data_IF_363639203787
#
_entry.id   IF_363639203787
#
_cell.length_a   1.000
_cell.length_b   1.000
_cell.length_c   1.000
_cell.angle_alpha   90.00
_cell.angle_beta   90.00
_cell.angle_gamma   90.00
#
_symmetry.space_group_name_H-M   'P 1'
#
loop_
_entity.id
_entity.type
_entity.pdbx_description
1 polymer ?
#
# COMPACT_ATOMS: atom_id res chain seq x y z
N UNK A 1 -34.24 25.23 23.86
CA UNK A 1 -33.71 23.77 23.54
C UNK A 1 -33.42 23.44 25.40
N UNK A 2 -32.58 24.45 26.30
CA UNK A 2 -32.35 23.93 27.38
C UNK A 2 -33.92 23.58 28.42
N UNK A 3 -35.07 24.20 28.09
CA UNK A 3 -35.71 24.08 28.85
C UNK A 3 -36.69 22.44 28.63
N UNK A 4 -36.54 22.38 27.39
CA UNK A 4 -36.89 20.58 27.05
C UNK A 4 -35.78 19.62 27.65
N UNK A 5 -34.51 19.97 27.35
CA UNK A 5 -33.65 19.49 28.94
C UNK A 5 -33.90 19.06 30.45
N UNK A 6 -34.29 20.05 30.44
CA UNK A 6 -34.13 20.19 32.16
C UNK A 6 -35.99 19.67 32.24
N UNK A 7 -36.63 19.80 31.18
CA UNK A 7 -38.00 18.99 31.77
C UNK A 7 -37.78 17.38 31.21
N UNK A 8 -37.33 16.95 30.31
CA UNK A 8 -37.07 15.46 30.21
C UNK A 8 -35.99 14.36 31.15
N UNK A 9 -34.94 15.30 31.54
CA UNK A 9 -34.32 15.19 32.82
C UNK A 9 -35.24 14.99 34.37
N UNK A 10 -36.03 15.20 34.43
CA UNK A 10 -36.69 16.05 35.97
C UNK A 10 -37.91 14.35 35.51
N UNK A 11 -37.69 13.98 34.48
CA UNK A 11 -38.73 12.81 34.78
C UNK A 11 -38.29 11.26 35.28
N UNK A 12 -38.85 10.99 36.31
CA UNK A 12 -38.05 9.69 37.10
C UNK A 12 -38.68 8.48 36.19
N UNK A 13 -39.36 8.70 35.62
CA UNK A 13 -39.41 6.91 34.87
C UNK A 13 -38.77 7.37 33.48
N UNK A 14 -37.96 6.46 33.78
CA UNK A 14 -36.69 5.83 32.81
C UNK A 14 -37.48 5.70 31.10
N UNK A 15 -38.60 4.98 31.02
CA UNK A 15 -39.12 4.52 29.24
C UNK A 15 -39.50 5.63 28.86
N UNK A 16 -40.67 6.44 29.90
CA UNK A 16 -41.02 8.05 29.68
C UNK A 16 -39.88 8.98 29.46
N UNK A 17 -38.82 8.97 30.09
CA UNK A 17 -37.79 9.75 29.75
C UNK A 17 -36.91 9.49 28.52
N UNK A 18 -36.73 8.55 27.91
CA UNK A 18 -36.36 8.10 26.79
C UNK A 18 -37.22 8.31 25.54
N UNK A 19 -38.34 8.38 26.20
CA UNK A 19 -39.37 8.46 24.83
C UNK A 19 -39.10 9.86 24.44
N UNK A 20 -39.14 11.02 25.87
CA UNK A 20 -39.23 12.53 25.63
C UNK A 20 -38.01 12.90 25.03
N UNK A 21 -36.85 11.84 25.05
CA UNK A 21 -35.28 12.98 24.70
C UNK A 21 -35.04 12.26 22.66
N UNK A 22 -36.09 10.89 22.72
CA UNK A 22 -35.71 10.18 21.76
C UNK A 22 -37.17 11.84 20.59
N UNK A 23 -38.28 12.04 21.11
CA UNK A 23 -38.71 13.46 20.30
C UNK A 23 -37.96 14.82 20.10
N UNK A 24 -36.85 15.19 21.10
CA UNK A 24 -35.92 15.88 20.95
C UNK A 24 -35.30 15.78 19.87
N UNK A 25 -34.58 14.38 19.62
CA UNK A 25 -33.19 14.14 18.66
C UNK A 25 -33.82 14.35 17.38
N UNK A 26 -34.98 13.56 17.19
CA UNK A 26 -35.94 13.28 16.06
C UNK A 26 -36.07 15.24 15.46
N UNK A 27 -36.38 15.74 16.24
CA UNK A 27 -36.75 17.73 16.03
C UNK A 27 -35.32 18.10 15.68
N UNK A 28 -34.09 17.54 16.05
CA UNK A 28 -32.51 18.54 16.28
C UNK A 28 -32.50 17.56 14.48
N UNK A 29 -32.24 15.95 14.47
CA UNK A 29 -31.95 15.68 13.16
C UNK A 29 -32.92 16.22 12.05
N UNK A 30 -33.72 16.27 12.01
CA UNK A 30 -34.51 16.66 10.87
C UNK A 30 -34.95 18.65 10.90
N UNK A 31 -33.95 19.43 12.07
CA UNK A 31 -33.79 20.49 12.13
C UNK A 31 -32.48 20.61 11.11
N UNK A 32 -31.56 20.17 10.28
CA UNK A 32 -30.29 20.31 10.42
C UNK A 32 -29.54 21.35 10.79
N UNK A 33 -29.85 21.91 11.75
CA UNK A 33 -29.23 22.89 12.86
C UNK A 33 -27.87 21.87 13.16
N UNK A 34 -26.71 22.66 13.33
CA UNK A 34 -25.17 22.09 14.00
C UNK A 34 -25.15 22.25 15.31
N UNK A 35 -25.70 23.69 15.66
CA UNK A 35 -25.66 24.40 17.06
C UNK A 35 -26.77 23.38 18.25
N UNK A 36 -27.93 22.99 17.45
CA UNK A 36 -28.77 22.34 18.08
C UNK A 36 -28.20 21.20 18.58
N UNK A 37 -27.68 20.41 17.17
CA UNK A 37 -26.85 19.02 17.35
C UNK A 37 -25.84 19.05 18.76
N UNK A 38 -25.13 19.73 18.47
CA UNK A 38 -23.52 19.86 19.55
C UNK A 38 -24.65 20.02 20.91
N UNK A 39 -25.33 20.95 20.89
CA UNK A 39 -26.35 21.05 22.34
C UNK A 39 -26.59 19.96 23.26
N UNK A 40 -27.53 19.07 21.95
CA UNK A 40 -27.87 17.68 22.17
C UNK A 40 -26.64 16.39 22.46
N UNK A 41 -25.73 16.82 21.82
CA UNK A 41 -24.82 16.11 22.10
C UNK A 41 -23.84 16.36 23.46
N UNK A 42 -23.88 17.34 24.23
CA UNK A 42 -23.23 17.78 25.31
C UNK A 42 -24.03 17.55 26.08
N UNK A 43 -25.20 17.37 26.05
CA UNK A 43 -26.28 17.31 27.47
C UNK A 43 -26.30 15.65 27.16
N UNK A 44 -26.23 15.23 26.37
CA UNK A 44 -26.30 13.31 26.54
C UNK A 44 -24.92 13.00 27.04
N UNK A 45 -23.90 13.54 27.18
CA UNK A 45 -22.44 13.13 27.45
C UNK A 45 -22.18 13.63 29.10
N UNK A 46 -23.53 14.77 29.09
CA UNK A 46 -23.08 15.48 30.64
C UNK A 46 -23.79 13.95 31.95
N UNK A 47 -23.24 14.53 33.10
CA UNK A 47 -23.78 13.48 33.96
C UNK A 47 -25.01 13.61 34.66
N UNK A 48 -25.77 14.80 33.83
CA UNK A 48 -27.49 14.78 34.13
C UNK A 48 -28.10 13.74 33.35
N UNK A 49 -27.48 12.93 32.34
CA UNK A 49 -28.41 11.99 31.74
C UNK A 49 -27.49 10.89 32.52
N UNK A 50 -28.15 9.25 32.88
CA UNK A 50 -28.05 8.01 33.13
C UNK A 50 -27.18 7.61 31.82
N UNK A 51 -26.04 7.12 31.97
CA UNK A 51 -25.84 6.35 31.35
C UNK A 51 -26.26 5.41 30.26
N UNK A 52 -27.17 4.47 30.61
CA UNK A 52 -28.32 3.72 30.03
C UNK A 52 -28.98 4.78 28.73
N UNK A 53 -29.28 5.68 29.43
CA UNK A 53 -29.93 6.49 28.27
C UNK A 53 -29.52 7.15 27.49
N UNK A 54 -28.03 7.84 27.54
CA UNK A 54 -27.61 8.45 27.19
C UNK A 54 -26.86 7.28 25.82
N UNK A 55 -26.35 6.30 26.20
CA UNK A 55 -26.08 5.39 25.46
C UNK A 55 -27.30 4.51 24.16
N UNK A 56 -28.31 4.64 25.02
CA UNK A 56 -29.48 4.60 24.14
C UNK A 56 -29.88 5.54 22.72
N UNK A 57 -29.60 6.75 23.15
CA UNK A 57 -29.94 8.08 22.62
C UNK A 57 -28.82 8.10 21.74
N UNK A 58 -27.78 8.24 21.86
CA UNK A 58 -26.73 8.13 21.13
C UNK A 58 -26.23 7.40 19.92
N UNK A 59 -27.01 6.13 20.25
CA UNK A 59 -27.12 4.87 19.48
C UNK A 59 -28.28 5.33 18.03
N UNK A 60 -29.30 5.73 18.59
CA UNK A 60 -30.51 6.35 17.67
C UNK A 60 -29.61 7.31 17.03
N UNK A 61 -28.40 8.50 17.49
CA UNK A 61 -28.53 9.19 16.56
C UNK A 61 -27.53 9.00 15.81
N UNK A 62 -27.13 8.00 15.87
CA UNK A 62 -25.97 7.38 15.32
C UNK A 62 -26.24 6.75 14.29
N UNK A 63 -27.66 6.11 14.63
CA UNK A 63 -28.02 5.06 13.11
C UNK A 63 -28.82 6.24 12.24
N UNK A 64 -29.28 7.52 12.75
CA UNK A 64 -30.38 8.76 11.83
C UNK A 64 -28.70 9.86 11.37
N UNK A 65 -28.00 9.63 11.55
CA UNK A 65 -26.70 10.31 11.30
C UNK A 65 -26.49 10.88 9.68
N UNK A 66 -26.94 9.60 9.06
CA UNK A 66 -26.90 9.69 7.47
C UNK A 66 -28.21 10.79 6.53
N UNK A 67 -29.38 11.08 7.88
CA UNK A 67 -30.24 12.26 7.34
C UNK A 67 -30.51 13.45 7.24
N UNK A 68 -29.03 13.96 8.25
CA UNK A 68 -28.69 14.76 7.95
C UNK A 68 -27.95 15.78 6.36
N UNK A 69 -28.11 16.58 6.01
CA UNK A 69 -26.93 16.96 5.03
C UNK A 69 -25.48 17.01 4.96
N UNK A 70 -25.05 16.22 3.93
CA UNK A 70 -23.45 16.22 4.16
C UNK A 70 -22.80 16.62 4.82
N UNK A 71 -22.41 18.47 4.93
CA UNK A 71 -21.47 19.34 5.67
C UNK A 71 -22.02 19.06 7.17
N UNK A 72 -23.10 19.10 7.32
CA UNK A 72 -23.79 19.20 8.59
C UNK A 72 -23.44 17.74 9.06
N UNK A 73 -23.83 16.63 8.38
CA UNK A 73 -22.78 15.47 9.27
C UNK A 73 -21.80 15.41 9.43
N UNK A 74 -20.84 15.84 8.60
CA UNK A 74 -19.44 15.58 9.07
C UNK A 74 -19.19 16.65 10.00
N UNK A 75 -19.00 17.61 10.32
CA UNK A 75 -19.25 18.44 11.43
C UNK A 75 -20.12 18.28 12.51
N UNK A 76 -20.61 17.70 12.78
CA UNK A 76 -21.72 17.04 13.64
C UNK A 76 -20.48 15.75 13.87
N UNK A 77 -20.82 14.81 13.34
CA UNK A 77 -19.87 13.91 13.35
C UNK A 77 -18.76 14.18 14.19
N UNK A 78 -17.94 14.72 13.46
CA UNK A 78 -16.73 14.76 14.41
C UNK A 78 -16.75 15.66 15.75
N UNK A 79 -17.70 16.72 15.84
CA UNK A 79 -17.65 17.02 17.33
C UNK A 79 -17.82 16.11 18.24
N UNK A 80 -19.26 15.05 17.51
CA UNK A 80 -19.28 13.78 18.35
C UNK A 80 -18.03 13.11 18.92
N UNK A 81 -17.55 12.91 18.08
CA UNK A 81 -16.13 12.01 18.53
C UNK A 81 -15.23 12.30 19.33
N UNK A 82 -15.04 14.06 18.60
CA UNK A 82 -14.59 14.34 19.61
C UNK A 82 -14.68 14.65 21.45
N UNK A 83 -16.19 15.00 21.50
CA UNK A 83 -16.52 14.87 22.77
C UNK A 83 -16.97 13.55 23.33
N UNK A 84 -17.04 12.51 22.96
CA UNK A 84 -16.86 10.94 23.00
C UNK A 84 -15.48 10.33 23.72
N UNK A 85 -14.45 10.89 23.28
CA UNK A 85 -13.01 10.52 23.23
C UNK A 85 -12.59 10.12 24.68
N UNK A 86 -13.42 11.19 25.69
CA UNK A 86 -13.23 11.06 26.92
C UNK A 86 -13.20 9.62 27.70
N UNK A 87 -14.80 9.27 27.60
CA UNK A 87 -15.63 8.35 28.00
C UNK A 87 -15.48 7.17 26.89
N UNK A 88 -14.97 7.26 25.74
CA UNK A 88 -15.12 6.37 24.43
C UNK A 88 -15.25 4.99 24.36
N UNK A 89 -14.68 3.74 25.81
CA UNK A 89 -14.71 2.75 25.87
C UNK A 89 -16.17 2.75 26.69
N UNK A 90 -16.72 3.72 27.26
CA UNK A 90 -18.33 3.66 27.59
C UNK A 90 -19.42 3.64 26.43
N UNK A 91 -19.06 4.21 24.75
CA UNK A 91 -19.59 4.22 24.03
C UNK A 91 -19.53 3.94 22.62
N UNK A 92 -18.38 2.69 22.57
CA UNK A 92 -17.63 2.02 21.78
C UNK A 92 -18.55 1.74 20.48
N UNK A 93 -19.61 0.94 20.60
CA UNK A 93 -20.44 1.06 19.56
C UNK A 93 -20.99 2.13 18.56
N UNK A 94 -20.94 3.20 19.70
CA UNK A 94 -21.59 4.64 19.02
C UNK A 94 -20.56 4.83 18.21
N UNK A 95 -19.78 5.18 18.39
CA UNK A 95 -18.06 5.27 18.19
C UNK A 95 -18.41 4.52 17.10
N UNK A 96 -18.18 3.71 16.97
CA UNK A 96 -17.88 2.57 15.50
C UNK A 96 -18.88 2.96 14.40
N UNK A 97 -20.13 2.73 14.66
CA UNK A 97 -21.41 3.33 13.57
C UNK A 97 -21.33 4.31 13.59
N UNK A 98 -20.60 5.91 14.21
CA UNK A 98 -20.60 7.05 13.39
C UNK A 98 -19.19 7.33 12.68
N UNK A 99 -18.16 6.28 12.96
CA UNK A 99 -16.91 6.33 11.97
C UNK A 99 -16.96 5.59 10.78
N UNK A 100 -18.02 4.76 10.83
CA UNK A 100 -18.35 3.99 9.50
C UNK A 100 -19.42 4.71 9.17
N UNK A 101 -20.00 5.59 9.30
CA UNK A 101 -21.07 6.70 8.45
C UNK A 101 -20.31 7.77 7.89
N UNK A 102 -19.07 7.89 8.75
CA UNK A 102 -18.77 8.99 8.36
C UNK A 102 -17.21 8.63 6.98
N UNK A 103 -17.14 7.89 6.95
CA UNK A 103 -15.88 6.80 6.29
C UNK A 103 -16.76 6.83 4.99
N UNK A 104 -18.34 6.21 4.84
CA UNK A 104 -19.28 5.95 3.74
C UNK A 104 -19.14 7.53 3.20
N UNK A 105 -19.75 8.40 3.63
CA UNK A 105 -19.83 9.61 3.77
C UNK A 105 -18.54 10.02 2.44
N UNK A 106 -17.28 10.25 3.22
CA UNK A 106 -16.12 10.59 2.65
C UNK A 106 -15.77 9.78 1.23
N UNK A 107 -16.16 8.31 1.32
CA UNK A 107 -15.94 7.48 0.21
C UNK A 107 -16.87 8.20 -0.88
N UNK A 108 -18.23 8.50 -0.94
CA UNK A 108 -18.87 9.29 -1.55
C UNK A 108 -18.60 10.73 -2.01
N UNK A 109 -17.47 10.77 -1.73
CA UNK A 109 -17.13 12.24 -2.04
C UNK A 109 -15.49 11.85 -2.73
N UNK A 110 -15.34 10.75 -2.48
CA UNK A 110 -14.11 10.57 -3.24
C UNK A 110 -12.96 11.24 -2.56
N UNK A 111 -12.79 11.21 -1.12
CA UNK A 111 -11.94 11.92 -0.19
C UNK A 111 -11.13 10.17 0.81
N UNK A 112 -10.63 9.69 -0.33
CA UNK A 112 -10.43 8.44 0.10
C UNK A 112 -9.50 8.07 1.55
N UNK A 113 -8.50 8.85 1.87
CA UNK A 113 -7.56 9.22 3.14
C UNK A 113 -8.43 9.66 3.64
N UNK A 114 -9.53 10.24 3.81
CA UNK A 114 -10.59 10.72 5.22
C UNK A 114 -10.75 9.91 5.33
N UNK A 115 -11.45 8.95 4.26
CA UNK A 115 -12.54 7.40 4.76
C UNK A 115 -11.74 6.90 5.51
N UNK A 116 -10.34 6.51 4.93
CA UNK A 116 -9.44 5.33 5.83
C UNK A 116 -9.02 5.46 7.02
N UNK A 117 -9.05 7.03 7.27
CA UNK A 117 -8.52 7.35 8.86
C UNK A 117 -9.96 7.30 9.71
N UNK A 118 -11.22 7.22 9.02
CA UNK A 118 -12.54 7.10 9.97
C UNK A 118 -12.10 6.00 10.42
N UNK A 119 -11.83 4.88 9.40
CA UNK A 119 -12.25 3.37 9.78
C UNK A 119 -11.51 2.64 10.61
N UNK A 120 -9.93 3.50 10.37
CA UNK A 120 -8.75 2.75 11.37
C UNK A 120 -8.09 3.66 12.70
N UNK A 121 -9.68 4.69 12.94
CA UNK A 121 -9.86 4.35 14.34
C UNK A 121 -10.58 4.05 15.30
N UNK A 122 -10.95 2.39 14.32
CA UNK A 122 -12.15 1.76 15.10
C UNK A 122 -10.88 0.76 15.57
N UNK A 123 -11.27 0.80 17.26
CA UNK A 123 -10.05 -0.26 17.76
C UNK A 123 -10.55 -1.71 17.44
N UNK A 124 -10.37 -2.16 16.71
CA UNK A 124 -10.81 -4.03 16.39
C UNK A 124 -9.86 -4.76 17.14
N UNK A 125 -9.32 -4.37 18.09
CA UNK A 125 -8.67 -5.21 19.39
C UNK A 125 -9.15 -4.84 20.58
N UNK A 126 -10.46 -4.42 20.45
CA UNK A 126 -11.31 -4.20 22.17
C UNK A 126 -11.47 -5.85 22.35
N UNK A 127 -11.31 -5.58 23.89
CA UNK A 127 -11.48 -6.99 24.43
C UNK A 127 -13.00 -6.91 25.34
N UNK A 128 -13.89 -5.70 24.86
CA UNK A 128 -14.90 -5.66 24.70
C UNK A 128 -16.16 -6.41 24.48
N UNK A 129 -15.59 -6.51 22.89
CA UNK A 129 -16.48 -7.16 21.94
C UNK A 129 -15.80 -7.68 21.26
N UNK A 130 -16.86 -9.05 20.96
CA UNK A 130 -16.20 -10.16 20.42
C UNK A 130 -16.54 -10.59 18.97
N UNK A 131 -14.81 -9.47 18.47
CA UNK A 131 -15.25 -9.13 17.21
C UNK A 131 -14.48 -10.62 16.44
N UNK A 132 -14.94 -10.62 15.12
CA UNK A 132 -14.97 -12.00 14.23
C UNK A 132 -13.96 -11.93 13.74
N UNK A 133 -12.74 -12.36 13.21
CA UNK A 133 -11.67 -12.34 12.31
C UNK A 133 -12.19 -12.33 11.03
N UNK A 134 -13.20 -12.76 10.49
CA UNK A 134 -13.67 -11.85 8.99
C UNK A 134 -14.02 -10.47 9.32
N UNK A 135 -14.81 -9.80 10.36
CA UNK A 135 -14.94 -8.81 10.16
C UNK A 135 -13.31 -7.99 10.17
N UNK A 136 -12.63 -8.35 10.92
CA UNK A 136 -11.38 -7.78 10.88
C UNK A 136 -10.68 -7.33 10.00
N UNK A 137 -10.64 -8.93 9.08
CA UNK A 137 -10.07 -8.70 7.64
C UNK A 137 -10.85 -7.62 6.70
N UNK A 138 -11.62 -7.84 7.14
CA UNK A 138 -12.90 -7.21 5.70
C UNK A 138 -12.26 -5.82 5.64
N UNK A 139 -12.40 -5.14 7.28
CA UNK A 139 -11.94 -3.80 7.79
C UNK A 139 -10.95 -3.71 7.48
N UNK A 140 -9.67 -4.16 7.81
CA UNK A 140 -7.64 -3.91 7.41
C UNK A 140 -8.12 -3.85 5.74
N UNK A 141 -8.89 -4.68 4.83
CA UNK A 141 -8.41 -4.77 3.92
C UNK A 141 -9.24 -3.30 2.95
N UNK A 142 -10.39 -3.46 3.43
CA UNK A 142 -11.07 -2.24 3.29
C UNK A 142 -10.21 -0.32 3.45
N UNK A 143 -9.58 -0.52 4.60
CA UNK A 143 -8.86 0.66 5.02
C UNK A 143 -7.78 0.85 3.84
N UNK A 144 -7.48 -0.48 3.47
CA UNK A 144 -6.05 -0.64 2.57
C UNK A 144 -6.16 -0.25 1.24
N UNK A 145 -7.70 -0.32 0.87
CA UNK A 145 -8.27 0.09 -0.36
C UNK A 145 -8.06 1.48 -0.89
N UNK A 146 -8.82 2.07 0.42
CA UNK A 146 -8.88 3.28 0.20
C UNK A 146 -7.99 4.11 0.19
N UNK A 147 -6.82 3.68 0.89
CA UNK A 147 -5.13 4.50 0.86
C UNK A 147 -4.83 4.09 -0.32
N UNK A 148 -4.77 3.09 -1.11
CA UNK A 148 -4.95 2.89 -2.39
C UNK A 148 -5.22 3.86 -3.19
N UNK A 149 -6.57 4.10 -3.41
CA UNK A 149 -6.86 4.83 -4.10
C UNK A 149 -6.31 5.81 -4.44
N UNK A 150 -5.35 6.75 -3.30
CA UNK A 150 -4.68 8.04 -3.30
C UNK A 150 -2.87 7.51 -2.92
N UNK A 151 -2.90 6.42 -3.90
CA UNK A 151 -1.80 5.83 -4.11
C UNK A 151 -0.66 6.09 -2.41
N UNK A 152 -1.30 6.03 -1.47
CA UNK A 152 -1.02 6.04 -0.29
C UNK A 152 -0.36 4.63 0.19
N UNK A 153 0.71 3.91 -0.55
CA UNK A 153 0.95 2.88 -0.49
C UNK A 153 1.45 2.36 0.90
N UNK A 154 2.09 2.90 2.19
CA UNK A 154 2.82 3.34 3.46
C UNK A 154 1.53 2.84 4.43
N UNK A 155 1.05 3.54 4.51
CA UNK A 155 -0.70 3.54 5.38
C UNK A 155 -1.47 2.75 4.62
N UNK A 156 -1.39 1.66 3.60
CA UNK A 156 -2.05 0.76 3.04
C UNK A 156 -1.62 -0.62 3.46
N UNK A 157 0.09 -0.94 3.49
CA UNK A 157 0.96 -1.94 3.94
C UNK A 157 0.72 -1.78 5.38
N UNK A 158 0.50 -1.02 6.19
CA UNK A 158 0.60 -1.45 7.72
C UNK A 158 -0.87 -1.91 8.10
N UNK A 159 -2.06 -2.12 7.15
CA UNK A 159 -2.97 -2.37 7.26
C UNK A 159 -3.35 -4.10 6.62
N UNK A 160 -2.74 -3.91 5.50
CA UNK A 160 -2.25 -5.34 4.60
C UNK A 160 -1.75 -6.43 5.39
N UNK A 161 -0.50 -6.00 6.28
CA UNK A 161 0.24 -6.95 6.94
C UNK A 161 -0.92 -7.09 7.86
N UNK A 162 -1.78 -6.79 8.51
CA UNK A 162 -2.63 -6.93 9.50
C UNK A 162 -3.18 -8.32 9.08
N UNK A 163 -4.02 -7.72 7.99
CA UNK A 163 -4.83 -8.56 7.05
C UNK A 163 -4.22 -10.10 6.94
N UNK A 164 -2.66 -10.22 6.76
CA UNK A 164 -1.95 -10.89 6.39
C UNK A 164 -2.04 -12.44 7.20
N UNK A 165 -2.14 -11.78 9.03
CA UNK A 165 -2.24 -13.25 9.29
C UNK A 165 -3.77 -13.51 10.16
N UNK A 166 -4.69 -13.32 9.16
CA UNK A 166 -5.90 -13.21 9.83
C UNK A 166 -6.37 -14.22 7.83
N UNK A 167 -5.96 -13.66 6.98
CA UNK A 167 -6.54 -14.20 5.69
C UNK A 167 -6.26 -15.94 4.94
N UNK A 168 -4.99 -16.34 5.84
CA UNK A 168 -4.54 -18.10 5.63
C UNK A 168 -6.06 -18.54 6.30
N UNK A 169 -6.51 -18.19 7.15
CA UNK A 169 -7.34 -18.68 8.14
C UNK A 169 -9.02 -18.50 7.92
N UNK A 170 -8.76 -17.53 6.92
CA UNK A 170 -10.73 -17.04 6.47
C UNK A 170 -10.90 -18.24 5.80
N UNK A 171 -11.96 -18.15 5.32
CA UNK A 171 -13.21 -19.13 4.45
C UNK A 171 -13.69 -18.11 3.21
N UNK A 172 -13.67 -16.85 3.65
CA UNK A 172 -13.94 -15.55 2.60
C UNK A 172 -13.43 -15.59 1.42
N UNK A 173 -13.55 -16.41 0.29
CA UNK A 173 -13.04 -16.45 -0.78
C UNK A 173 -12.96 -14.88 -1.17
N UNK A 174 -14.03 -14.04 -1.52
CA UNK A 174 -13.68 -12.73 -2.10
C UNK A 174 -12.73 -11.40 -1.32
N UNK A 175 -13.11 -11.75 0.02
CA UNK A 175 -11.70 -11.05 0.52
C UNK A 175 -10.46 -11.25 0.42
N UNK A 176 -10.42 -13.09 0.53
CA UNK A 176 -9.03 -13.28 -0.03
C UNK A 176 -8.63 -13.07 -1.31
N UNK A 177 -9.11 -13.17 -1.98
CA UNK A 177 -8.85 -12.05 -3.31
C UNK A 177 -9.02 -10.34 -3.42
N UNK A 178 -9.97 -9.61 -2.24
CA UNK A 178 -9.62 -8.61 -2.57
C UNK A 178 -8.08 -8.11 -1.77
N UNK A 179 -7.74 -8.76 -0.89
CA UNK A 179 -6.20 -8.87 -0.10
C UNK A 179 -5.37 -9.29 -0.93
N UNK A 180 -5.50 -10.48 -1.98
CA UNK A 180 -3.89 -10.81 -2.67
C UNK A 180 -4.23 -9.37 -4.20
N UNK A 181 -5.27 -8.51 -4.26
CA UNK A 181 -5.46 -7.68 -5.19
C UNK A 181 -4.45 -6.02 -4.82
N UNK A 182 -5.12 -6.18 -3.04
CA UNK A 182 -4.33 -4.86 -2.52
C UNK A 182 -3.03 -5.07 -2.32
N UNK A 183 -2.47 -6.05 -1.85
CA UNK A 183 -1.46 -6.82 -1.42
C UNK A 183 -0.43 -6.75 -3.08
N UNK A 184 -0.50 -6.96 -4.30
CA UNK A 184 0.05 -6.98 -5.47
C UNK A 184 -0.17 -5.58 -5.91
N UNK A 185 -0.62 -4.85 -5.72
CA UNK A 185 -1.10 -3.38 -5.81
C UNK A 185 0.09 -1.88 -4.81
N UNK A 186 0.07 -2.61 -3.93
CA UNK A 186 1.32 -2.16 -2.45
C UNK A 186 2.64 -2.26 -3.48
N UNK A 187 2.94 -3.58 -3.56
CA UNK A 187 4.17 -3.91 -4.00
C UNK A 187 4.75 -3.44 -4.91
N UNK A 188 3.30 -2.99 -6.36
CA UNK A 188 3.98 -2.20 -7.41
C UNK A 188 4.47 -0.90 -7.15
N UNK A 189 3.28 -0.39 -5.90
CA UNK A 189 3.89 1.49 -5.86
C UNK A 189 5.09 1.37 -4.76
N UNK A 190 5.24 0.22 -4.16
CA UNK A 190 6.97 0.38 -3.29
C UNK A 190 8.07 0.04 -4.61
N UNK A 191 7.38 -0.16 -5.95
CA UNK A 191 8.75 -0.76 -7.52
C UNK A 191 9.34 -1.56 -6.42
N UNK A 192 8.59 -2.75 -5.78
CA UNK A 192 8.44 -4.36 -5.45
C UNK A 192 8.32 -5.09 -6.52
N UNK A 193 8.93 -4.92 -7.51
CA UNK A 193 8.06 -4.90 -9.11
C UNK A 193 8.39 -6.52 -9.33
N UNK A 194 9.34 -7.01 -8.77
CA UNK A 194 9.10 -8.49 -9.39
C UNK A 194 8.42 -9.63 -8.44
N UNK A 195 8.27 -9.43 -7.20
CA UNK A 195 7.22 -9.57 -6.27
C UNK A 195 5.61 -9.35 -6.58
N UNK A 196 5.74 -8.06 -7.34
CA UNK A 196 4.02 -7.50 -7.45
C UNK A 196 4.05 -8.52 -8.75
N UNK A 197 4.34 -8.77 -9.52
CA UNK A 197 4.47 -9.16 -11.30
C UNK A 197 4.06 -10.96 -11.01
N UNK A 198 4.66 -11.61 -9.76
CA UNK A 198 4.34 -13.04 -9.30
C UNK A 198 2.93 -12.78 -8.62
N UNK A 199 2.36 -12.50 -7.96
CA UNK A 199 1.51 -11.36 -7.52
C UNK A 199 -0.07 -11.54 -8.07
N UNK A 200 0.73 -10.67 -9.42
CA UNK A 200 -0.45 -10.30 -10.23
C UNK A 200 -0.47 -11.84 -11.37
N UNK A 201 0.58 -12.14 -11.49
CA UNK A 201 0.92 -13.24 -12.72
C UNK A 201 -0.20 -14.29 -12.10
N UNK A 202 -0.52 -14.60 -10.41
CA UNK A 202 -0.90 -15.77 -9.84
C UNK A 202 -2.49 -15.11 -9.87
N UNK A 203 -2.70 -14.29 -9.93
CA UNK A 203 -4.68 -13.18 -9.81
C UNK A 203 -4.73 -13.66 -11.53
N UNK A 204 -4.07 -13.51 -12.34
CA UNK A 204 -4.63 -13.75 -13.72
C UNK A 204 -4.66 -15.03 -13.70
N UNK A 205 -4.25 -15.92 -13.03
CA UNK A 205 -4.50 -17.68 -13.22
C UNK A 205 -5.68 -17.95 -13.01
N UNK A 206 -6.50 -17.11 -12.20
CA UNK A 206 -7.72 -17.65 -11.31
C UNK A 206 -8.85 -18.38 -12.09
N UNK A 207 -9.09 -19.56 -12.24
CA UNK A 207 -10.07 -20.27 -13.15
C UNK A 207 -11.60 -20.06 -13.10
N UNK A 208 -11.70 -19.98 -11.53
CA UNK A 208 -12.88 -19.97 -10.89
C UNK A 208 -13.37 -17.95 -11.40
N UNK A 209 -14.57 -18.06 -12.45
CA UNK A 209 -15.35 -16.97 -12.62
C UNK A 209 -16.15 -16.38 -11.68
N UNK A 210 -16.62 -17.09 -10.91
CA UNK A 210 -17.51 -17.08 -9.86
C UNK A 210 -16.95 -17.04 -8.20
N UNK A 211 -16.70 -16.00 -7.45
CA UNK A 211 -16.31 -16.71 -6.19
C UNK A 211 -17.44 -15.94 -5.15
N UNK A 212 -18.37 -16.70 -4.58
CA UNK A 212 -19.43 -16.56 -4.04
C UNK A 212 -20.45 -15.59 -5.25
N UNK A 213 -20.54 -13.91 -4.18
CA UNK A 213 -21.80 -13.50 -5.20
C UNK A 213 -21.06 -12.48 -6.49
N UNK A 214 -19.95 -12.77 -6.06
CA UNK A 214 -19.01 -11.81 -7.43
C UNK A 214 -18.77 -12.73 -8.64
N UNK A 215 -18.50 -12.23 -10.06
CA UNK A 215 -18.41 -12.42 -11.06
C UNK A 215 -17.11 -11.39 -11.49
N UNK A 216 -15.91 -12.93 -11.62
CA UNK A 216 -14.62 -11.93 -12.12
C UNK A 216 -14.71 -11.90 -13.59
N UNK A 217 -15.02 -10.67 -13.91
CA UNK A 217 -14.63 -10.24 -14.93
C UNK A 217 -13.08 -10.44 -15.70
N UNK A 218 -13.49 -11.24 -17.31
CA UNK A 218 -12.00 -11.38 -17.82
C UNK A 218 -11.20 -10.46 -18.05
N UNK A 219 -12.39 -8.90 -18.35
CA UNK A 219 -11.03 -7.52 -18.60
C UNK A 219 -10.09 -7.41 -17.58
N UNK A 220 -10.66 -7.92 -15.85
CA UNK A 220 -9.82 -7.94 -14.63
C UNK A 220 -8.46 -8.98 -14.80
N UNK A 221 -8.78 -10.02 -15.25
CA UNK A 221 -7.56 -10.93 -15.68
C UNK A 221 -6.69 -10.51 -16.41
N UNK A 222 -7.29 -9.69 -17.68
CA UNK A 222 -6.44 -9.37 -18.36
C UNK A 222 -5.48 -8.11 -18.33
N UNK A 223 -6.09 -7.42 -17.24
CA UNK A 223 -5.62 -6.16 -16.44
C UNK A 223 -4.76 -6.84 -15.20
N UNK A 224 -4.91 -7.42 -14.71
CA UNK A 224 -3.83 -8.58 -14.04
C UNK A 224 -2.79 -9.13 -14.58
N UNK A 225 -3.05 -9.58 -15.71
CA UNK A 225 -1.85 -10.19 -16.60
C UNK A 225 -0.93 -9.33 -16.93
N UNK A 226 -1.67 -8.00 -17.73
CA UNK A 226 -0.61 -6.51 -18.25
C UNK A 226 0.31 -6.37 -17.08
N UNK A 227 -0.48 -6.36 -15.68
CA UNK A 227 0.01 -5.72 -14.64
C UNK A 227 1.89 -6.54 -14.28
N UNK A 228 1.53 -7.69 -14.56
CA UNK A 228 2.65 -8.88 -14.05
C UNK A 228 3.58 -8.96 -15.68
N UNK A 229 3.33 -8.64 -16.59
CA UNK A 229 4.39 -8.37 -17.66
C UNK A 229 5.13 -7.03 -17.62
N UNK A 230 4.05 -5.60 -17.22
CA UNK A 230 4.63 -4.52 -16.56
C UNK A 230 5.66 -4.73 -15.80
N UNK A 231 5.32 -5.06 -14.52
CA UNK A 231 6.36 -5.01 -13.95
C UNK A 231 7.44 -6.01 -14.07
N UNK A 232 7.52 -7.07 -14.25
CA UNK A 232 8.41 -7.84 -14.87
C UNK A 232 9.82 -7.25 -15.70
N UNK A 233 8.49 -6.22 -16.99
CA UNK A 233 9.62 -5.60 -17.51
C UNK A 233 10.00 -4.54 -16.67
N UNK A 234 9.51 -3.69 -16.43
CA UNK A 234 10.70 -2.48 -14.93
C UNK A 234 11.16 -3.33 -13.97
N UNK A 235 11.14 -4.27 -13.62
CA UNK A 235 12.15 -5.32 -12.65
C UNK A 235 13.43 -5.19 -12.99
N UNK A 236 14.57 -4.83 -11.73
CA UNK A 236 15.86 -4.78 -12.16
C UNK A 236 16.06 -6.38 -13.35
N UNK A 237 17.60 -6.20 -13.82
CA UNK A 237 17.61 -7.16 -14.18
C UNK A 237 18.87 -8.61 -13.23
N UNK A 238 18.13 -9.55 -13.70
CA UNK A 238 18.64 -11.06 -12.65
C UNK A 238 17.98 -12.02 -13.10
N UNK A 239 18.46 -13.55 -12.55
CA UNK A 239 18.37 -14.66 -12.96
C UNK A 239 16.74 -15.03 -12.87
N UNK A 240 16.28 -14.35 -11.25
CA UNK A 240 14.59 -14.36 -11.19
C UNK A 240 13.71 -13.66 -12.12
N UNK A 241 14.09 -12.82 -13.00
CA UNK A 241 13.16 -11.92 -13.76
C UNK A 241 13.28 -12.60 -15.18
N UNK A 242 14.62 -13.23 -15.50
CA UNK A 242 14.38 -13.93 -16.72
C UNK A 242 13.85 -15.29 -16.92
N UNK A 243 13.60 -15.89 -15.26
CA UNK A 243 12.31 -17.14 -15.10
C UNK A 243 10.52 -16.42 -15.69
N UNK A 244 10.70 -14.98 -14.73
CA UNK A 244 9.14 -14.62 -14.91
C UNK A 244 8.98 -14.39 -16.24
N UNK A 245 10.07 -13.55 -17.22
CA UNK A 245 10.15 -13.53 -18.31
C UNK A 245 9.92 -15.03 -19.62
N UNK A 246 10.07 -15.72 -19.03
CA UNK A 246 10.37 -17.25 -19.57
C UNK A 246 8.50 -17.31 -19.39
N UNK A 247 8.15 -17.41 -18.41
CA UNK A 247 6.99 -17.84 -18.33
C UNK A 247 6.16 -17.22 -18.82
N UNK A 248 6.17 -15.80 -18.80
CA UNK A 248 5.06 -15.12 -19.09
C UNK A 248 5.27 -15.00 -21.12
N UNK A 249 6.50 -14.71 -21.53
CA UNK A 249 6.58 -15.23 -22.90
C UNK A 249 5.59 -16.39 -23.43
N UNK A 250 5.38 -17.58 -22.77
CA UNK A 250 4.93 -18.56 -23.02
C UNK A 250 3.59 -18.82 -22.58
N UNK A 251 3.08 -18.10 -22.00
CA UNK A 251 1.40 -17.75 -21.61
C UNK A 251 1.05 -17.06 -22.98
N UNK A 252 0.01 -17.73 -23.79
CA UNK A 252 -0.24 -17.54 -25.06
C UNK A 252 -1.07 -16.03 -24.92
N UNK A 253 -1.90 -16.12 -23.50
CA UNK A 253 -2.58 -14.72 -23.61
C UNK A 253 -1.85 -13.84 -23.62
N UNK A 254 -0.90 -13.87 -23.14
CA UNK A 254 0.45 -12.58 -23.27
C UNK A 254 0.26 -12.48 -24.68
N UNK A 255 0.41 -12.82 -26.10
CA UNK A 255 0.38 -12.50 -26.99
C UNK A 255 -0.91 -11.13 -27.35
N UNK A 256 -1.97 -11.37 -26.40
CA UNK A 256 -2.99 -10.80 -26.99
C UNK A 256 -2.77 -9.01 -26.55
N UNK A 257 -1.87 -8.96 -25.45
CA UNK A 257 -1.71 -7.79 -25.06
C UNK A 257 -1.07 -6.94 -25.79
N UNK A 258 -1.21 -5.52 -25.86
CA UNK A 258 -0.57 -4.23 -26.41
C UNK A 258 0.66 -4.40 -26.31
N UNK A 259 1.39 -4.91 -25.28
CA UNK A 259 2.44 -4.61 -24.41
C UNK A 259 3.55 -5.86 -24.94
N UNK A 260 2.90 -7.00 -25.60
CA UNK A 260 3.61 -8.02 -26.19
C UNK A 260 4.90 -7.78 -26.53
N UNK A 261 4.71 -7.05 -28.11
CA UNK A 261 6.04 -6.26 -28.93
C UNK A 261 7.19 -6.28 -27.63
N UNK A 262 7.36 -5.43 -26.98
CA UNK A 262 7.71 -5.29 -25.73
C UNK A 262 8.67 -5.80 -24.80
N UNK A 263 7.78 -7.00 -24.68
CA UNK A 263 7.84 -8.41 -23.74
C UNK A 263 8.59 -9.33 -24.29
N UNK A 264 8.27 -9.21 -26.09
CA UNK A 264 9.49 -10.45 -26.55
C UNK A 264 10.35 -9.86 -26.78
N UNK A 265 10.61 -8.68 -26.84
CA UNK A 265 12.05 -8.07 -27.12
C UNK A 265 13.20 -8.27 -26.01
N UNK A 266 12.39 -7.83 -24.41
CA UNK A 266 13.18 -8.16 -23.65
C UNK A 266 13.38 -9.45 -22.98
N UNK A 267 12.68 -10.63 -23.38
CA UNK A 267 12.73 -11.86 -23.55
C UNK A 267 13.89 -12.39 -24.15
N UNK A 268 13.77 -11.81 -25.35
CA UNK A 268 15.00 -12.59 -26.56
C UNK A 268 16.27 -11.68 -26.59
N UNK A 269 16.29 -10.93 -25.50
CA UNK A 269 17.11 -10.23 -25.00
C UNK A 269 18.15 -9.04 -26.25
N UNK A 270 16.67 -8.58 -27.35
CA UNK A 270 17.44 -7.12 -28.00
C UNK A 270 16.99 -6.41 -27.55
N UNK A 271 18.14 -5.30 -28.20
CA UNK A 271 17.98 -4.04 -27.91
C UNK A 271 16.63 -3.21 -28.43
N UNK A 272 16.10 -2.50 -27.37
CA UNK A 272 15.10 -1.64 -27.55
C UNK A 272 15.22 -0.17 -28.13
N UNK A 273 14.73 0.17 -28.94
CA UNK A 273 14.81 1.25 -29.42
C UNK A 273 13.88 2.55 -28.65
N UNK A 274 14.16 3.97 -28.28
CA UNK A 274 13.58 5.13 -28.35
C UNK A 274 12.43 5.20 -28.69
N UNK A 275 11.54 4.45 -29.57
CA UNK A 275 9.85 5.04 -30.05
C UNK A 275 9.51 3.75 -29.00
N UNK A 276 9.87 2.28 -29.42
CA UNK A 276 9.03 1.39 -28.31
C UNK A 276 9.27 1.43 -27.05
N UNK A 277 10.20 2.23 -26.43
CA UNK A 277 10.38 2.70 -24.93
C UNK A 277 9.31 3.73 -24.62
N UNK A 278 9.30 4.71 -25.82
CA UNK A 278 8.27 5.86 -25.46
C UNK A 278 6.84 5.26 -25.60
N UNK A 279 6.40 4.00 -26.75
CA UNK A 279 5.42 3.54 -26.84
C UNK A 279 4.73 2.83 -25.68
N UNK A 280 5.96 2.27 -24.81
CA UNK A 280 5.30 1.61 -23.54
C UNK A 280 5.06 2.72 -22.40
N UNK A 281 5.95 3.37 -22.14
CA UNK A 281 5.86 4.83 -21.51
C UNK A 281 4.79 5.05 -21.50
N UNK A 282 4.04 5.12 -22.27
CA UNK A 282 2.88 5.69 -22.56
C UNK A 282 1.51 5.18 -21.47
N UNK A 283 1.46 3.31 -21.67
CA UNK A 283 0.76 2.76 -21.11
C UNK A 283 0.93 2.40 -19.71
N UNK A 284 2.22 2.70 -18.99
CA UNK A 284 2.45 3.01 -17.65
C UNK A 284 1.89 3.70 -16.59
N UNK A 285 1.46 3.59 -15.63
CA UNK A 285 0.66 3.98 -14.34
C UNK A 285 1.57 5.47 -14.12
N UNK A 286 1.16 6.96 -13.49
CA UNK A 286 2.10 7.49 -12.71
C UNK A 286 3.49 7.23 -11.96
N UNK A 287 3.11 6.45 -11.24
CA UNK A 287 4.05 5.64 -10.23
C UNK A 287 5.39 5.00 -10.73
N UNK A 288 4.82 4.21 -11.98
CA UNK A 288 5.75 3.65 -12.53
C UNK A 288 6.84 4.62 -13.21
N UNK A 289 6.28 5.83 -13.56
CA UNK A 289 7.90 7.00 -14.23
C UNK A 289 7.67 8.11 -13.46
N UNK A 290 8.01 7.30 -11.84
CA UNK A 290 8.22 8.44 -10.98
C UNK A 290 9.76 8.61 -10.88
N UNK A 291 10.34 9.75 -10.69
CA UNK A 291 12.04 10.36 -11.02
C UNK A 291 12.65 9.46 -9.94
N UNK A 292 13.73 8.84 -9.69
CA UNK A 292 14.89 8.46 -8.93
C UNK A 292 15.78 9.78 -8.98
N UNK A 293 16.36 9.57 -7.80
CA UNK A 293 17.51 10.74 -7.31
C UNK A 293 18.27 11.29 -8.11
N UNK A 294 18.71 10.41 -9.01
CA UNK A 294 19.58 10.85 -11.06
C UNK A 294 18.97 11.70 -11.92
N UNK A 295 17.66 11.60 -11.22
CA UNK A 295 16.25 12.25 -12.83
C UNK A 295 16.59 11.40 -13.89
N UNK A 296 16.23 9.91 -13.34
CA UNK A 296 16.16 9.37 -14.25
C UNK A 296 14.87 8.64 -13.65
N UNK A 297 13.78 8.40 -14.75
CA UNK A 297 12.57 7.32 -14.28
C UNK A 297 13.06 5.79 -14.03
N UNK A 298 12.05 5.38 -13.34
CA UNK A 298 12.48 3.52 -13.37
C UNK A 298 12.08 3.31 -14.38
N UNK A 299 11.25 3.60 -15.32
CA UNK A 299 11.25 2.98 -16.94
C UNK A 299 12.83 3.18 -17.73
N UNK A 300 13.21 4.63 -16.94
CA UNK A 300 14.40 4.93 -17.63
C UNK A 300 15.89 4.26 -17.53
N UNK A 301 15.57 3.56 -16.10
CA UNK A 301 16.57 2.79 -15.55
C UNK A 301 16.47 0.99 -15.88
N UNK A 302 15.50 0.68 -15.82
CA UNK A 302 15.14 -0.77 -16.07
C UNK A 302 15.52 -0.88 -18.07
N UNK A 303 15.32 0.13 -18.73
CA UNK A 303 15.66 -0.20 -19.96
C UNK A 303 16.98 0.22 -20.63
N UNK A 304 17.84 1.03 -19.68
CA UNK A 304 19.32 1.43 -19.32
C UNK A 304 20.07 0.31 -19.62
N UNK A 305 19.42 -0.42 -18.23
CA UNK A 305 20.71 -1.85 -18.14
C UNK A 305 19.74 -3.09 -18.80
N UNK A 306 18.92 -3.08 -19.23
CA UNK A 306 18.20 -3.99 -20.23
C UNK A 306 19.26 -3.77 -21.43
N UNK A 307 19.35 -2.75 -22.06
CA UNK A 307 19.72 -2.50 -23.61
C UNK A 307 21.60 -2.98 -23.16
N UNK A 308 21.84 -2.43 -22.01
CA UNK A 308 23.62 -2.31 -21.69
C UNK A 308 23.88 -3.93 -21.61
N UNK A 309 23.30 -4.41 -20.89
CA UNK A 309 23.21 -6.53 -21.27
C UNK A 309 23.22 -7.27 -22.43
N UNK A 310 21.80 -6.66 -23.02
CA UNK A 310 22.04 -7.04 -24.58
C UNK A 310 23.10 -6.43 -24.97
N UNK A 311 23.69 -5.23 -25.16
CA UNK A 311 25.03 -4.74 -25.63
C UNK A 311 26.14 -5.32 -25.68
N UNK A 312 26.25 -5.95 -24.61
CA UNK A 312 27.51 -6.71 -23.88
C UNK A 312 27.46 -7.83 -24.39
N UNK A 313 26.43 -8.45 -24.90
CA UNK A 313 26.46 -9.95 -25.71
C UNK A 313 26.59 -9.98 -27.08
N UNK A 314 26.06 -8.63 -27.85
CA UNK A 314 26.37 -8.50 -29.10
C UNK A 314 27.97 -7.87 -29.79
N UNK A 315 28.41 -7.00 -28.81
CA UNK A 315 29.30 -6.01 -29.51
C UNK A 315 30.82 -6.73 -28.23
N UNK A 316 32.16 -7.41 -29.17
CA UNK A 316 33.16 -6.81 -28.07
C UNK A 316 33.98 -5.69 -27.58
N UNK A 317 33.67 -4.74 -28.67
CA UNK A 317 33.80 -3.53 -27.97
C UNK A 317 32.70 -2.29 -28.95
N UNK A 318 32.65 -1.38 -27.82
CA UNK A 318 32.10 0.07 -28.45
C UNK A 318 32.11 1.54 -27.87
N UNK A 319 32.21 2.17 -28.49
CA UNK A 319 32.81 3.74 -28.06
C UNK A 319 31.47 4.01 -27.41
N UNK A 320 31.87 4.76 -26.27
CA UNK A 320 30.71 5.69 -24.99
C UNK A 320 29.94 6.42 -26.23
N UNK A 321 30.10 7.34 -27.63
CA UNK A 321 29.38 7.85 -28.03
C UNK A 321 28.50 7.22 -28.50
N UNK A 322 28.53 6.03 -29.60
CA UNK A 322 27.61 4.36 -29.79
C UNK A 322 26.60 4.24 -29.00
N UNK A 323 27.43 3.75 -27.42
CA UNK A 323 26.75 3.29 -26.06
C UNK A 323 25.47 4.12 -25.58
N UNK A 324 25.98 5.64 -25.59
CA UNK A 324 25.05 6.48 -25.46
C UNK A 324 23.74 6.65 -26.21
N UNK A 325 24.09 6.87 -27.67
CA UNK A 325 23.26 6.61 -29.08
C UNK A 325 22.34 5.30 -28.73
N UNK A 326 22.93 3.56 -28.53
CA UNK A 326 22.17 2.93 -28.59
C UNK A 326 20.92 3.00 -27.10
N UNK A 327 21.56 3.53 -25.78
CA UNK A 327 21.15 2.90 -24.75
C UNK A 327 19.85 5.03 -24.71
N UNK A 328 20.53 5.67 -25.26
CA UNK A 328 19.23 7.12 -25.60
C UNK A 328 19.80 8.21 -24.23
N UNK A 329 21.15 7.78 -23.72
CA UNK A 329 21.45 8.68 -22.67
C UNK A 329 22.25 9.48 -23.80
N UNK A 330 22.95 10.83 -22.68
CA UNK A 330 24.04 11.54 -23.34
C UNK A 330 25.31 10.82 -23.12
N UNK A 331 26.36 10.59 -23.78
CA UNK A 331 27.60 10.25 -23.81
C UNK A 331 28.27 10.09 -22.41
N UNK A 332 28.71 11.23 -21.99
CA UNK A 332 28.93 11.34 -20.31
C UNK A 332 27.80 11.11 -19.71
N UNK A 333 26.60 10.90 -19.63
CA UNK A 333 25.87 9.34 -18.54
C UNK A 333 26.22 8.28 -18.56
N UNK A 334 27.15 7.63 -19.48
CA UNK A 334 26.94 6.41 -19.90
C UNK A 334 28.10 5.67 -18.42
N UNK A 335 29.02 6.60 -18.55
CA UNK A 335 30.03 6.19 -17.41
C UNK A 335 29.49 6.42 -16.17
N UNK A 336 28.25 6.73 -15.95
CA UNK A 336 27.30 7.01 -14.40
C UNK A 336 27.36 5.80 -14.23
N UNK A 337 26.38 5.41 -15.17
CA UNK A 337 25.60 4.16 -15.42
C UNK A 337 25.97 3.02 -15.65
N UNK A 338 27.26 2.68 -16.22
CA UNK A 338 28.17 1.29 -15.96
C UNK A 338 28.91 1.61 -14.80
N UNK A 339 28.70 0.90 -13.75
CA UNK A 339 29.32 0.59 -13.04
C UNK A 339 30.01 -0.47 -13.04
N UNK A 340 31.16 -0.14 -13.48
CA UNK A 340 31.99 -1.40 -13.53
C UNK A 340 32.47 -1.96 -11.59
N UNK A 341 31.78 -3.00 -12.10
CA UNK A 341 32.35 -4.09 -10.22
C UNK A 341 33.68 -4.03 -10.61
N UNK A 342 34.07 -2.90 -10.14
CA UNK A 342 35.50 -2.60 -9.28
C UNK A 342 35.82 -3.47 -8.27
N UNK A 343 36.11 -4.87 -8.97
CA UNK A 343 36.34 -5.85 -7.23
C UNK A 343 37.47 -5.24 -6.87
N UNK A 344 37.04 -3.85 -5.79
CA UNK A 344 37.61 -3.22 -4.83
C UNK A 344 37.81 -4.28 -3.39
N UNK A 345 37.02 -5.47 -3.65
CA UNK A 345 36.85 -6.38 -2.31
C UNK A 345 37.90 -7.40 -2.87
N UNK A 346 38.08 -7.82 -3.90
CA UNK A 346 39.61 -8.84 -4.40
C UNK A 346 40.79 -8.19 -4.06
N UNK A 347 40.70 -6.80 -4.93
CA UNK A 347 42.11 -6.23 -4.58
C UNK A 347 42.41 -5.57 -3.02
N UNK A 348 41.33 -5.27 -2.22
CA UNK A 348 41.45 -5.29 -1.00
C UNK A 348 42.01 -6.13 0.01
N UNK A 349 41.36 -7.14 -0.21
CA UNK A 349 41.67 -8.91 -0.11
C UNK A 349 42.93 -9.39 -0.37
N UNK A 350 43.97 -8.86 -1.37
CA UNK A 350 44.88 -9.33 -1.96
C UNK A 350 46.10 -8.50 -0.68
N UNK A 351 45.52 -7.02 -0.82
CA UNK A 351 46.60 -6.34 -0.43
C UNK A 351 46.77 -6.83 1.60
N UNK A 352 45.38 -6.64 2.03
CA UNK A 352 45.02 -7.42 3.21
C UNK A 352 46.48 -8.84 3.31
N UNK A 353 46.54 -9.55 2.31
CA UNK A 353 46.79 -10.84 2.35
C UNK A 353 48.81 -11.03 2.04
N UNK A 354 49.17 -9.45 0.94
CA UNK A 354 50.73 -9.25 1.33
C UNK A 354 50.80 -8.06 2.27
N UNK A 355 50.05 -7.17 3.09
CA UNK A 355 50.31 -6.66 4.65
C UNK A 355 50.42 -8.24 5.42
N UNK A 356 49.75 -9.12 5.51
CA UNK A 356 50.18 -10.40 6.66
C UNK A 356 50.72 -10.92 5.77
N UNK A 357 51.46 -11.19 4.85
CA UNK A 357 52.83 -11.98 4.53
C UNK A 357 53.95 -11.07 5.10
N UNK A 358 54.03 -9.71 4.59
CA UNK A 358 54.70 -8.68 4.83
C UNK A 358 55.40 -8.89 6.93
N UNK A 359 54.00 -8.65 7.37
CA UNK A 359 53.66 -9.07 8.95
C UNK A 359 54.64 -10.40 9.45
N UNK A 360 54.38 -11.50 8.56
CA UNK A 360 54.79 -12.75 8.94
C UNK A 360 56.15 -12.74 8.68
N UNK A 361 56.68 -12.32 7.84
CA UNK A 361 58.18 -12.62 7.21
C UNK A 361 58.97 -12.01 8.15
N UNK A 362 58.09 -10.03 8.52
CA UNK A 362 59.17 -9.52 9.55
C UNK A 362 58.97 -10.02 11.24
N UNK A 363 58.04 -11.12 11.51
CA UNK A 363 58.16 -11.69 12.86
C UNK A 363 59.12 -12.65 12.97
N UNK A 364 59.60 -13.16 11.62
CA UNK A 364 60.31 -14.40 11.51
C UNK A 364 61.78 -13.61 11.70
N UNK A 365 62.24 -12.83 10.93
CA UNK A 365 63.14 -11.61 10.75
C UNK A 365 63.23 -11.54 12.25
N UNK A 366 62.71 -10.85 13.22
CA UNK A 366 62.74 -10.41 14.47
C UNK A 366 63.47 -11.73 15.94
N UNK A 367 62.34 -12.71 15.43
CA UNK A 367 62.80 -14.33 16.00
C UNK A 367 64.15 -15.02 15.87
N UNK A 368 64.92 -14.45 14.32
CA UNK A 368 65.83 -15.13 13.90
C UNK A 368 66.79 -14.12 14.40
N UNK A 369 66.51 -13.10 15.00
CA UNK A 369 67.65 -11.91 15.39
C UNK A 369 67.95 -11.71 16.70
N UNK A 370 66.18 -12.30 17.43
CA UNK A 370 66.26 -12.59 18.68
C UNK A 370 67.23 -14.13 19.15
N UNK A 371 66.83 -14.71 18.54
CA UNK A 371 67.95 -16.22 18.12
C UNK A 371 69.54 -15.91 17.61
N UNK A 372 69.97 -15.05 17.69
CA UNK A 372 71.56 -14.60 17.14
C UNK A 372 71.58 -15.17 15.53
N UNK A 373 70.87 -15.34 14.97
CA UNK A 373 70.97 -15.98 13.46
C UNK A 373 71.38 -15.04 12.75
N UNK A 374 72.42 -14.59 11.70
CA UNK A 374 72.80 -13.88 11.25
C UNK A 374 71.48 -13.79 10.22
N UNK A 375 71.35 -12.71 9.70
CA UNK A 375 69.90 -12.09 9.07
C UNK A 375 70.70 -11.62 7.27
N UNK A 376 70.37 -12.37 6.30
CA UNK A 376 70.75 -11.87 4.75
C UNK A 376 70.46 -10.70 4.73
N UNK A 377 71.00 -9.89 4.28
CA UNK A 377 70.85 -8.18 3.72
C UNK A 377 70.27 -8.23 2.28
#
# INVERSE_FOLDING_TARGET
MESAFANASAITDQRQKIEQYKHILSSVISSNDIIHAKKFIDHMLSDDVPLVVSRQLLQTFAQELGRLQPEAQKDIAKYTLTQIQPRVVSFEEQVLIIREKLAELYESERQWSLAAQMLSGIDLDSGMRVIDDGYRLSKCVQIASLYLEDDDAVNAEAFINKASFLVSNSQHEVLNLQYKVCYARILDLKRKFLEAALRYYDISQIEKRQIGDETIDEDALEQALTAAVTCTILAAAGPQRSRVLATLYKDERCSKLKIYPILQKVYLERILRKPEIDAFSQELKPHQKALLPDNFTVLDRAMIEHNLLSASKLYTNISFEELGTLLGIPPHKVEAVIHFEDDTEELQQWDQQIVGLCQALNDVLDSMAKKGLAIPV
#
